data_IF_911193467067
#
_entry.id   IF_911193467067
#
_cell.length_a   1.000
_cell.length_b   1.000
_cell.length_c   1.000
_cell.angle_alpha   90.00
_cell.angle_beta   90.00
_cell.angle_gamma   90.00
#
_symmetry.space_group_name_H-M   'P 1'
#
loop_
_entity.id
_entity.type
_entity.pdbx_description
1 polymer ?
#
# COMPACT_ATOMS: atom_id res chain seq x y z
N UNK A 1 5.56 -56.07 53.02
CA UNK A 1 6.18 -55.79 51.72
C UNK A 1 5.60 -54.28 51.09
N UNK A 2 6.20 -53.19 51.61
CA UNK A 2 5.71 -52.21 51.38
C UNK A 2 5.95 -51.63 49.41
N UNK A 3 5.03 -51.45 48.97
CA UNK A 3 5.35 -50.28 47.48
C UNK A 3 5.88 -49.02 47.61
N UNK A 4 6.79 -48.02 47.14
CA UNK A 4 6.89 -46.87 46.75
C UNK A 4 5.83 -46.24 46.11
N UNK A 5 5.80 -45.31 46.70
CA UNK A 5 4.97 -44.24 46.20
C UNK A 5 5.89 -43.21 45.32
N UNK A 6 5.52 -43.21 43.60
CA UNK A 6 6.23 -42.33 42.91
C UNK A 6 5.71 -40.84 43.10
N UNK A 7 6.82 -40.07 42.94
CA UNK A 7 6.83 -38.95 43.34
C UNK A 7 6.67 -38.34 41.89
N UNK A 8 5.50 -37.48 41.22
CA UNK A 8 5.02 -36.69 40.29
C UNK A 8 5.68 -35.41 40.00
N UNK A 9 6.61 -35.64 39.08
CA UNK A 9 7.89 -34.08 39.08
C UNK A 9 7.41 -33.20 38.01
N UNK A 10 7.73 -32.17 38.49
CA UNK A 10 7.04 -30.87 38.23
C UNK A 10 6.72 -30.50 36.72
N UNK A 11 5.55 -30.59 35.69
CA UNK A 11 5.86 -30.00 34.40
C UNK A 11 6.14 -28.22 34.74
N UNK A 12 7.33 -28.04 33.67
CA UNK A 12 7.94 -26.82 33.25
C UNK A 12 6.94 -26.72 32.30
N UNK A 13 5.95 -25.78 32.47
CA UNK A 13 5.24 -24.60 31.48
C UNK A 13 6.10 -23.67 30.80
N UNK A 14 6.36 -24.45 29.87
CA UNK A 14 7.23 -23.42 28.37
C UNK A 14 6.08 -22.27 28.24
N UNK A 15 7.13 -21.41 27.59
CA UNK A 15 6.29 -20.25 27.79
C UNK A 15 5.34 -20.39 26.34
N UNK A 16 3.99 -19.34 26.54
CA UNK A 16 2.25 -19.79 25.98
C UNK A 16 3.17 -19.17 24.80
N UNK A 17 3.30 -20.14 23.97
CA UNK A 17 2.75 -19.07 22.23
C UNK A 17 1.12 -19.27 21.82
N UNK A 18 1.24 -17.71 21.53
CA UNK A 18 0.22 -16.60 21.63
C UNK A 18 -0.72 -17.54 20.88
N UNK A 19 -1.68 -18.02 20.53
CA UNK A 19 -2.55 -18.68 19.97
C UNK A 19 -3.37 -17.96 18.94
N UNK A 20 -3.12 -16.74 18.58
CA UNK A 20 -3.59 -15.92 17.11
C UNK A 20 -2.61 -16.40 16.32
N UNK A 21 -4.16 -16.47 14.99
CA UNK A 21 -3.45 -16.64 13.55
C UNK A 21 -2.60 -15.95 13.04
N UNK A 22 -1.50 -16.01 12.42
CA UNK A 22 -0.70 -14.83 11.71
C UNK A 22 -1.71 -13.62 10.72
N UNK A 23 -0.81 -12.52 11.20
CA UNK A 23 -1.64 -11.36 10.06
C UNK A 23 -1.11 -12.13 8.81
N UNK A 24 -1.24 -11.47 7.88
CA UNK A 24 -0.84 -11.54 6.43
C UNK A 24 -0.90 -10.08 5.80
N UNK A 25 0.09 -9.80 5.07
CA UNK A 25 0.54 -8.51 4.27
C UNK A 25 1.01 -8.54 2.95
N UNK A 26 0.66 -7.67 1.92
CA UNK A 26 0.97 -7.40 1.43
C UNK A 26 1.97 -6.02 1.23
N UNK A 27 3.10 -6.87 0.27
CA UNK A 27 4.21 -5.03 -0.09
C UNK A 27 4.43 -5.70 -1.35
N UNK A 28 3.97 -4.36 -2.08
CA UNK A 28 4.34 -4.19 -4.17
C UNK A 28 5.23 -3.00 -3.64
N UNK A 29 6.06 -3.25 -4.80
CA UNK A 29 7.36 -2.57 -5.42
C UNK A 29 7.46 -2.32 -6.71
N UNK A 30 7.24 -1.52 -7.57
CA UNK A 30 7.47 -1.32 -8.95
C UNK A 30 8.38 -2.18 -9.79
N UNK A 31 7.92 -2.60 -10.78
CA UNK A 31 8.88 -3.39 -11.62
C UNK A 31 9.96 -2.01 -12.53
N UNK A 32 10.53 -2.00 -13.42
CA UNK A 32 11.65 -1.37 -14.27
C UNK A 32 10.90 -0.18 -14.85
N UNK A 33 11.12 1.26 -14.39
CA UNK A 33 10.37 2.07 -15.68
C UNK A 33 11.56 3.17 -15.92
N UNK A 34 10.96 3.88 -16.69
CA UNK A 34 12.05 5.52 -17.47
C UNK A 34 13.82 5.03 -17.30
N UNK A 35 13.96 5.42 -16.41
CA UNK A 35 15.73 5.66 -16.16
C UNK A 35 16.10 4.31 -15.17
N UNK A 36 15.00 3.55 -14.58
CA UNK A 36 15.37 2.71 -13.64
C UNK A 36 15.21 1.29 -14.45
N UNK A 37 16.37 0.71 -14.46
CA UNK A 37 16.80 -0.76 -14.98
C UNK A 37 16.17 -1.27 -14.13
N UNK A 38 16.41 -1.11 -12.84
CA UNK A 38 16.33 -1.93 -11.28
C UNK A 38 15.66 -1.19 -10.36
N UNK A 39 14.12 -1.05 -10.17
CA UNK A 39 13.43 -0.11 -9.24
C UNK A 39 13.86 0.22 -8.08
N UNK A 40 14.16 1.23 -7.33
CA UNK A 40 14.40 1.35 -6.18
C UNK A 40 13.20 0.24 -5.11
N UNK A 41 12.32 0.58 -5.27
CA UNK A 41 10.53 0.31 -5.00
C UNK A 41 10.98 -0.85 -4.56
N UNK A 42 11.60 -1.60 -5.86
CA UNK A 42 11.42 -3.53 -5.90
C UNK A 42 12.56 -3.85 -4.91
N UNK A 43 13.96 -3.30 -5.45
CA UNK A 43 15.23 -3.54 -4.64
C UNK A 43 14.60 -3.74 -3.25
N UNK A 44 13.58 -2.56 -2.60
CA UNK A 44 14.03 -2.43 -0.79
C UNK A 44 12.37 -3.38 -0.61
N UNK A 45 11.62 -3.63 -1.27
CA UNK A 45 10.71 -4.45 -1.03
C UNK A 45 10.55 -6.29 -1.31
N UNK A 46 11.93 -6.19 -2.38
CA UNK A 46 11.83 -8.09 -2.27
C UNK A 46 12.77 -8.65 -1.51
N UNK A 47 13.55 -7.98 -0.71
CA UNK A 47 13.98 -8.74 0.57
C UNK A 47 12.92 -9.37 1.65
N UNK A 48 11.97 -8.60 1.90
CA UNK A 48 10.94 -8.96 2.79
C UNK A 48 9.65 -10.22 2.43
N UNK A 49 9.95 -10.15 0.91
CA UNK A 49 8.97 -11.64 0.81
C UNK A 49 9.48 -12.95 1.96
N UNK A 50 8.73 -13.58 2.23
CA UNK A 50 8.46 -14.30 2.73
C UNK A 50 9.56 -14.32 4.01
N UNK A 51 9.41 -13.44 4.40
CA UNK A 51 10.33 -12.99 5.92
C UNK A 51 8.66 -13.19 6.85
N UNK A 52 8.88 -13.04 8.12
CA UNK A 52 7.70 -13.63 9.07
C UNK A 52 8.16 -12.03 10.16
N UNK A 53 7.63 -11.24 10.20
CA UNK A 53 7.60 -10.13 11.16
C UNK A 53 7.49 -10.53 12.73
N UNK A 54 7.12 -9.56 13.65
CA UNK A 54 6.05 -9.41 14.92
C UNK A 54 5.59 -8.13 14.80
N UNK A 55 4.41 -8.01 15.57
CA UNK A 55 3.78 -6.81 15.85
C UNK A 55 4.75 -5.95 16.74
N UNK A 56 4.51 -5.25 16.97
CA UNK A 56 5.27 -4.23 17.97
C UNK A 56 4.76 -4.38 19.89
N UNK A 57 3.42 -4.45 19.88
CA UNK A 57 2.87 -4.91 21.16
C UNK A 57 3.30 -6.22 21.69
N UNK A 58 2.53 -6.12 22.80
CA UNK A 58 3.03 -7.39 24.45
C UNK A 58 2.52 -8.49 23.46
N UNK A 59 1.22 -8.80 22.24
CA UNK A 59 1.40 -10.02 21.53
C UNK A 59 1.93 -11.03 20.95
N UNK A 60 3.01 -10.16 20.86
CA UNK A 60 3.85 -9.97 19.01
C UNK A 60 3.44 -11.04 18.28
N UNK A 61 2.17 -10.55 17.96
CA UNK A 61 1.68 -12.11 16.94
C UNK A 61 2.72 -11.74 15.42
N UNK A 62 2.39 -13.06 14.73
CA UNK A 62 3.64 -13.15 13.56
C UNK A 62 2.71 -12.76 12.91
N UNK A 63 3.71 -12.09 11.57
CA UNK A 63 3.05 -11.13 10.45
C UNK A 63 3.83 -11.69 9.21
N UNK A 64 3.18 -12.89 7.87
CA UNK A 64 3.68 -12.94 7.06
C UNK A 64 3.24 -12.01 5.57
N UNK A 65 4.47 -12.02 4.90
CA UNK A 65 4.77 -11.12 4.20
C UNK A 65 4.85 -11.31 2.78
N UNK A 66 4.09 -11.57 2.15
CA UNK A 66 4.19 -11.23 0.18
C UNK A 66 4.33 -9.97 -0.25
N UNK A 67 5.97 -10.29 -1.34
CA UNK A 67 5.90 -9.66 -1.61
C UNK A 67 5.67 -9.26 -3.25
N UNK A 68 5.18 -8.29 -3.64
CA UNK A 68 4.60 -8.47 -5.35
C UNK A 68 5.45 -7.39 -6.30
N UNK A 69 6.02 -7.46 -7.31
CA UNK A 69 6.18 -6.39 -8.33
C UNK A 69 5.55 -6.53 -9.47
N UNK A 70 5.03 -5.21 -9.21
CA UNK A 70 3.98 -4.32 -10.10
C UNK A 70 4.73 -3.98 -11.28
N UNK A 71 3.80 -3.71 -12.74
CA UNK A 71 4.39 -2.95 -13.46
C UNK A 71 3.79 -1.35 -13.71
N UNK A 72 4.90 -0.39 -14.23
CA UNK A 72 4.14 1.11 -14.32
C UNK A 72 3.48 1.08 -15.36
N UNK A 73 2.28 0.46 -15.93
CA UNK A 73 1.24 0.71 -16.60
C UNK A 73 -0.41 0.75 -16.04
N UNK A 74 -0.94 2.06 -16.23
CA UNK A 74 -2.73 1.88 -16.17
C UNK A 74 -3.23 0.66 -16.16
N UNK A 75 -3.32 -0.30 -17.03
CA UNK A 75 -3.55 -1.67 -17.07
C UNK A 75 -3.56 -2.09 -16.28
N UNK A 76 -2.08 -2.54 -15.79
CA UNK A 76 -2.39 -3.67 -14.68
C UNK A 76 -2.74 -3.72 -13.70
N UNK A 77 -2.11 -2.10 -13.40
CA UNK A 77 -3.01 -1.15 -12.11
C UNK A 77 -4.45 -1.48 -12.20
N UNK A 78 -5.26 -1.13 -13.21
CA UNK A 78 -6.54 -1.55 -12.91
C UNK A 78 -7.13 -2.94 -12.57
N UNK A 79 -5.99 -3.92 -13.39
CA UNK A 79 -6.75 -5.75 -13.07
C UNK A 79 -6.00 -5.82 -11.96
N UNK A 80 -5.03 -5.60 -11.36
CA UNK A 80 -4.18 -6.41 -10.23
C UNK A 80 -5.16 -5.60 -8.69
N UNK A 81 -5.27 -4.38 -8.84
CA UNK A 81 -5.68 -3.52 -7.39
C UNK A 81 -6.68 -4.46 -6.99
N UNK A 82 -8.07 -4.50 -7.90
CA UNK A 82 -9.27 -5.32 -7.29
C UNK A 82 -8.80 -6.88 -6.79
N UNK A 83 -7.81 -7.11 -7.23
CA UNK A 83 -7.87 -8.54 -6.82
C UNK A 83 -6.75 -9.03 -5.55
N UNK A 84 -6.15 -7.61 -5.21
CA UNK A 84 -5.35 -7.65 -3.85
C UNK A 84 -6.30 -7.56 -2.49
N UNK A 85 -7.51 -6.62 -3.20
CA UNK A 85 -8.40 -6.93 -1.76
C UNK A 85 -10.15 -7.89 -1.99
N UNK A 86 -9.79 -8.52 -2.50
CA UNK A 86 -10.58 -9.89 -2.78
C UNK A 86 -10.11 -10.91 -1.40
N UNK A 87 -11.09 -12.02 -1.37
CA UNK A 87 -11.16 -12.57 0.12
C UNK A 87 -11.61 -13.84 -0.76
N UNK A 88 -10.80 -15.09 -0.87
CA UNK A 88 -9.41 -14.65 -0.74
C UNK A 88 -8.76 -13.93 -1.92
N UNK A 89 -7.78 -13.31 -1.46
CA UNK A 89 -6.38 -12.55 -3.08
C UNK A 89 -5.88 -13.11 -3.79
N UNK A 90 -6.31 -12.85 -4.80
CA UNK A 90 -5.63 -13.22 -6.65
C UNK A 90 -4.36 -12.38 -6.86
N UNK A 91 -3.04 -12.55 -6.83
CA UNK A 91 -1.83 -12.38 -7.37
C UNK A 91 -1.64 -13.14 -8.83
N UNK A 92 -1.31 -12.21 -9.19
CA UNK A 92 -0.51 -13.04 -10.72
C UNK A 92 0.25 -13.55 -10.46
N UNK A 93 0.81 -15.02 -11.25
CA UNK A 93 1.91 -15.78 -11.59
C UNK A 93 2.96 -14.77 -11.63
N UNK A 94 4.49 -14.80 -10.09
CA UNK A 94 5.52 -13.90 -10.84
C UNK A 94 6.02 -14.54 -11.49
N UNK A 95 7.13 -13.63 -12.39
CA UNK A 95 8.19 -13.80 -12.92
C UNK A 95 9.21 -15.36 -12.92
N UNK A 96 9.50 -14.61 -11.57
CA UNK A 96 10.72 -15.85 -10.15
C UNK A 96 9.78 -16.78 -9.71
N UNK A 97 9.62 -18.01 -9.68
CA UNK A 97 9.05 -18.98 -8.84
C UNK A 97 9.19 -18.80 -7.30
N UNK A 98 10.29 -18.45 -7.36
CA UNK A 98 10.69 -18.24 -5.47
C UNK A 98 9.88 -17.06 -4.64
N UNK A 99 9.18 -16.18 -6.00
CA UNK A 99 8.02 -14.85 -5.34
C UNK A 99 6.75 -15.74 -5.48
N UNK A 100 6.27 -17.08 -5.21
CA UNK A 100 5.14 -17.72 -5.65
C UNK A 100 4.89 -17.59 -4.34
N UNK A 101 3.67 -17.44 -3.56
CA UNK A 101 3.01 -16.99 -2.14
C UNK A 101 2.93 -18.45 -2.27
N UNK A 102 2.98 -18.59 -1.22
CA UNK A 102 2.83 -20.51 -0.94
C UNK A 102 1.11 -20.84 -0.12
N UNK A 103 0.73 -19.73 0.14
CA UNK A 103 -0.55 -20.02 0.32
C UNK A 103 -1.25 -18.89 0.43
N UNK A 104 -2.56 -17.91 0.29
CA UNK A 104 -3.38 -16.86 -0.12
C UNK A 104 -3.91 -16.77 1.19
N UNK A 105 -4.43 -16.06 2.20
CA UNK A 105 -5.50 -15.50 3.24
C UNK A 105 -6.62 -16.08 2.75
N UNK A 106 -7.52 -16.94 2.80
CA UNK A 106 -9.05 -16.98 2.87
C UNK A 106 -9.52 -15.38 3.14
N UNK A 107 -9.34 -15.06 4.46
CA UNK A 107 -10.18 -13.99 4.64
C UNK A 107 -9.29 -12.49 4.13
N UNK A 108 -8.52 -12.35 3.11
CA UNK A 108 -7.59 -11.61 2.57
C UNK A 108 -6.29 -11.00 3.74
N UNK A 109 -5.83 -10.24 3.00
CA UNK A 109 -4.96 -9.17 3.78
C UNK A 109 -5.00 -8.53 4.55
N UNK A 110 -4.63 -8.50 5.62
CA UNK A 110 -4.92 -7.78 7.43
C UNK A 110 -3.99 -5.76 6.45
N UNK A 111 -2.90 -6.01 5.42
CA UNK A 111 -2.80 -4.82 5.62
C UNK A 111 -1.80 -4.69 4.03
N UNK A 112 -1.94 -3.42 3.38
CA UNK A 112 -1.53 -3.46 2.27
C UNK A 112 -0.64 -2.73 1.59
N UNK A 113 0.43 -2.61 1.94
CA UNK A 113 1.74 -1.52 1.44
C UNK A 113 2.19 -1.35 0.02
N UNK A 114 1.63 -0.56 -0.27
CA UNK A 114 2.31 -0.27 -1.71
C UNK A 114 3.90 0.72 -1.66
N UNK A 115 4.98 0.59 -2.27
CA UNK A 115 6.31 1.27 -1.89
C UNK A 115 6.05 2.00 -3.76
N UNK A 116 7.07 3.23 -3.84
CA UNK A 116 6.79 3.34 -5.20
C UNK A 116 8.87 4.50 -5.01
N UNK A 117 9.14 5.15 -5.88
CA UNK A 117 10.31 5.75 -6.04
C UNK A 117 9.84 7.13 -6.14
N UNK A 118 10.68 7.84 -5.09
CA UNK A 118 10.65 9.40 -5.71
C UNK A 118 11.99 9.78 -6.42
N UNK A 119 12.22 11.36 -6.43
CA UNK A 119 13.06 11.80 -6.49
C UNK A 119 13.96 11.99 -5.18
N UNK A 120 15.42 12.43 -5.01
CA UNK A 120 15.84 12.24 -4.02
C UNK A 120 15.87 12.62 -2.90
N UNK A 121 15.66 12.38 -1.56
CA UNK A 121 15.65 13.27 -0.03
C UNK A 121 14.75 12.16 0.76
N UNK A 122 14.09 12.77 1.37
CA UNK A 122 13.25 11.46 2.31
C UNK A 122 12.11 10.57 2.33
N UNK A 123 12.18 9.53 2.53
CA UNK A 123 11.31 8.85 2.27
C UNK A 123 9.80 9.58 2.58
N UNK A 124 8.59 9.64 2.06
CA UNK A 124 7.11 10.08 2.24
C UNK A 124 6.08 9.09 2.60
N UNK A 125 5.63 9.11 3.48
CA UNK A 125 4.10 8.41 3.95
C UNK A 125 3.24 9.41 3.31
N UNK A 126 2.19 8.81 2.24
CA UNK A 126 1.28 9.59 1.37
C UNK A 126 0.28 8.85 2.04
N UNK A 127 -0.78 9.93 2.33
CA UNK A 127 -1.93 10.58 2.88
C UNK A 127 -3.35 10.31 2.18
N UNK A 128 -2.96 10.57 0.78
CA UNK A 128 -3.81 10.60 -0.22
C UNK A 128 -3.90 10.31 -1.23
N UNK A 129 -4.83 9.71 -1.90
CA UNK A 129 -5.01 9.21 -3.58
C UNK A 129 -6.25 10.47 -3.80
N UNK A 130 -5.61 10.87 -5.10
CA UNK A 130 -6.80 11.80 -6.03
C UNK A 130 -7.21 10.74 -7.05
N UNK A 131 -8.47 11.01 -7.35
CA UNK A 131 -9.49 10.40 -8.84
C UNK A 131 -8.70 10.24 -10.13
N UNK A 132 -8.35 11.72 -10.41
CA UNK A 132 -8.35 12.15 -11.47
C UNK A 132 -7.17 13.03 -11.68
N UNK A 133 -6.50 13.30 -13.24
CA UNK A 133 -5.56 14.14 -13.06
C UNK A 133 -3.98 13.34 -13.34
N UNK A 134 -4.65 12.21 -14.59
CA UNK A 134 -3.71 11.28 -14.80
C UNK A 134 -3.34 11.06 -16.14
N UNK A 135 -2.58 12.85 -16.64
CA UNK A 135 -2.34 13.36 -17.81
C UNK A 135 -0.96 12.41 -18.68
N UNK A 136 -0.20 11.66 -17.86
CA UNK A 136 1.24 11.24 -18.26
C UNK A 136 1.17 9.97 -18.44
N UNK A 137 1.72 9.74 -20.16
CA UNK A 137 1.83 8.15 -20.65
C UNK A 137 2.40 7.44 -19.59
N UNK A 138 2.27 6.05 -19.48
CA UNK A 138 2.53 4.78 -18.79
C UNK A 138 4.70 4.53 -19.38
N UNK A 139 4.52 3.45 -18.69
CA UNK A 139 5.85 2.58 -19.29
C UNK A 139 6.36 2.29 -21.26
N UNK A 140 4.46 1.99 -21.32
CA UNK A 140 3.98 1.88 -22.79
C UNK A 140 3.78 2.81 -23.60
N UNK A 141 3.99 4.24 -23.49
CA UNK A 141 3.10 4.98 -23.93
C UNK A 141 2.08 5.33 -24.30
N UNK A 142 1.29 4.81 -23.08
CA UNK A 142 -0.58 4.32 -23.10
C UNK A 142 -0.41 5.93 -22.23
N UNK A 143 -1.51 6.39 -22.35
CA UNK A 143 -2.52 7.22 -21.26
C UNK A 143 -3.18 6.31 -20.50
N UNK A 144 -3.88 7.15 -19.41
CA UNK A 144 -4.81 6.78 -18.01
C UNK A 144 -6.04 6.61 -19.19
N UNK A 145 -6.86 5.95 -18.86
CA UNK A 145 -8.20 6.00 -19.17
C UNK A 145 -8.93 7.46 -19.27
N UNK A 146 -9.99 7.67 -19.94
CA UNK A 146 -10.60 8.57 -19.71
C UNK A 146 -11.99 8.57 -18.51
N UNK A 147 -11.68 9.37 -17.83
CA UNK A 147 -12.69 9.39 -16.63
C UNK A 147 -13.96 9.90 -16.97
N UNK A 148 -14.91 9.30 -17.47
CA UNK A 148 -16.48 9.65 -18.00
C UNK A 148 -16.56 11.49 -18.48
N UNK A 149 -16.68 11.93 -19.20
CA UNK A 149 -16.53 13.35 -19.55
C UNK A 149 -18.43 14.23 -18.96
N UNK A 150 -18.70 13.04 -17.70
CA UNK A 150 -19.65 13.30 -17.05
C UNK A 150 -19.64 13.01 -15.45
N UNK A 151 -18.15 13.00 -14.86
CA UNK A 151 -17.60 12.77 -13.91
C UNK A 151 -17.58 13.98 -12.95
N UNK A 152 -17.94 15.29 -13.65
CA UNK A 152 -17.67 16.52 -12.69
C UNK A 152 -19.37 16.67 -11.80
N UNK A 153 -19.39 16.21 -10.61
CA UNK A 153 -20.40 16.75 -9.88
C UNK A 153 -20.98 18.31 -10.55
N UNK A 154 -22.04 19.11 -10.40
CA UNK A 154 -22.28 20.05 -10.31
C UNK A 154 -22.21 20.43 -8.95
N UNK A 155 -21.26 20.67 -8.37
CA UNK A 155 -21.43 21.02 -6.76
C UNK A 155 -21.36 22.76 -6.24
N UNK A 156 -22.73 23.29 -6.02
CA UNK A 156 -23.01 24.73 -6.13
C UNK A 156 -21.99 25.46 -5.32
N UNK A 157 -21.44 26.73 -5.94
CA UNK A 157 -20.89 27.53 -5.39
C UNK A 157 -19.84 28.43 -7.29
N UNK A 158 -21.30 29.59 -7.70
CA UNK A 158 -20.86 30.22 -8.49
C UNK A 158 -19.02 30.83 -8.19
N UNK A 159 -18.72 30.95 -7.08
CA UNK A 159 -17.32 31.57 -6.98
C UNK A 159 -16.12 30.30 -7.61
N UNK A 160 -16.07 29.39 -7.35
CA UNK A 160 -15.47 28.05 -7.12
C UNK A 160 -15.24 27.45 -8.95
N UNK A 161 -16.38 27.84 -9.60
CA UNK A 161 -16.08 27.68 -11.02
C UNK A 161 -15.48 28.75 -12.33
N UNK A 162 -15.30 29.83 -11.33
CA UNK A 162 -14.45 30.83 -12.00
C UNK A 162 -12.53 30.70 -11.36
N UNK A 163 -12.65 30.20 -10.31
CA UNK A 163 -11.35 29.86 -10.16
C UNK A 163 -10.80 28.84 -10.69
N UNK A 164 -11.56 27.51 -11.28
CA UNK A 164 -11.20 26.32 -11.76
C UNK A 164 -10.87 26.92 -12.85
N UNK A 165 -11.88 27.10 -13.49
CA UNK A 165 -11.89 27.94 -14.92
C UNK A 165 -10.42 29.23 -15.29
N UNK A 166 -9.82 29.39 -14.23
CA UNK A 166 -8.54 30.36 -13.99
C UNK A 166 -7.46 29.27 -14.40
N UNK A 167 -7.33 28.29 -13.43
CA UNK A 167 -6.32 27.34 -12.94
C UNK A 167 -6.38 26.28 -14.47
N UNK A 168 -7.37 25.96 -14.78
CA UNK A 168 -7.81 25.14 -16.14
C UNK A 168 -6.73 26.28 -17.28
N UNK A 169 -6.90 27.62 -16.97
CA UNK A 169 -6.32 28.36 -18.04
C UNK A 169 -4.82 28.59 -18.46
N UNK A 170 -4.49 28.03 -16.74
CA UNK A 170 -2.34 28.02 -17.42
C UNK A 170 -1.79 27.12 -17.01
N UNK A 171 -2.48 25.48 -17.47
CA UNK A 171 -1.57 24.41 -17.43
C UNK A 171 -1.76 23.43 -18.88
N UNK A 172 -3.03 23.56 -19.31
CA UNK A 172 -2.79 23.02 -20.92
C UNK A 172 -4.21 23.01 -21.89
N UNK A 173 -4.21 22.47 -23.04
CA UNK A 173 -4.99 22.79 -23.83
C UNK A 173 -6.48 22.63 -23.02
N UNK A 174 -7.35 23.71 -23.52
CA UNK A 174 -8.60 23.69 -22.81
C UNK A 174 -9.92 22.49 -22.89
N UNK A 175 -9.10 21.61 -24.21
CA UNK A 175 -10.56 20.68 -24.54
C UNK A 175 -9.31 19.27 -24.70
N UNK A 176 -8.50 18.52 -23.75
CA UNK A 176 -7.66 17.87 -23.14
C UNK A 176 -9.11 16.94 -22.62
N UNK A 177 -9.43 15.73 -22.67
CA UNK A 177 -10.44 14.71 -21.71
C UNK A 177 -9.56 14.90 -20.13
N UNK A 178 -10.37 14.75 -19.03
CA UNK A 178 -10.02 14.32 -17.73
C UNK A 178 -9.46 13.01 -17.59
N UNK A 179 -8.46 12.37 -17.32
CA UNK A 179 -8.17 10.84 -17.22
C UNK A 179 -7.83 10.69 -15.64
N UNK A 180 -8.44 9.45 -15.18
CA UNK A 180 -8.49 8.42 -14.35
C UNK A 180 -9.07 7.76 -14.06
N UNK A 181 -9.84 7.44 -12.82
CA UNK A 181 -11.48 6.45 -12.51
C UNK A 181 -12.40 6.77 -13.27
N UNK A 182 -12.70 6.03 -14.11
CA UNK A 182 -14.37 6.30 -14.72
C UNK A 182 -15.32 5.11 -13.94
N UNK A 183 -15.60 4.35 -14.99
CA UNK A 183 -16.67 3.31 -15.06
C UNK A 183 -16.72 2.17 -13.56
N UNK A 184 -16.95 2.16 -13.01
CA UNK A 184 -16.98 1.22 -11.45
C UNK A 184 -16.90 2.27 -10.67
N UNK A 185 -15.98 3.50 -10.63
CA UNK A 185 -15.88 4.13 -9.37
C UNK A 185 -16.43 5.41 -9.26
N UNK A 186 -17.36 5.53 -9.91
CA UNK A 186 -18.35 6.64 -10.06
C UNK A 186 -18.85 7.30 -8.55
N UNK A 187 -19.26 6.17 -7.60
CA UNK A 187 -19.33 6.60 -6.25
C UNK A 187 -18.10 6.74 -4.73
N UNK A 188 -17.33 6.54 -5.77
CA UNK A 188 -16.04 6.89 -4.96
C UNK A 188 -15.45 8.34 -4.85
N UNK A 189 -14.99 9.23 -3.67
CA UNK A 189 -14.88 10.62 -3.57
C UNK A 189 -13.78 10.85 -4.28
N UNK A 190 -13.34 12.28 -4.60
CA UNK A 190 -12.37 12.70 -5.79
C UNK A 190 -11.30 12.57 -5.24
N UNK A 191 -11.00 12.41 -3.50
CA UNK A 191 -9.60 12.20 -2.79
C UNK A 191 -10.27 10.75 -1.88
N UNK A 192 -9.33 10.26 -1.48
CA UNK A 192 -9.14 8.86 -0.53
C UNK A 192 -8.36 9.47 0.20
N UNK A 193 -8.26 8.85 1.34
CA UNK A 193 -7.46 9.04 2.69
C UNK A 193 -7.41 7.78 3.13
N UNK A 194 -6.07 7.33 3.50
CA UNK A 194 -5.61 6.41 4.67
C UNK A 194 -5.71 6.81 5.52
N UNK A 195 -6.97 5.19 6.44
CA UNK A 195 -6.74 5.35 7.82
C UNK A 195 -5.85 5.22 8.78
N UNK A 196 -4.18 4.87 8.39
CA UNK A 196 -3.28 4.58 8.90
C UNK A 196 -2.57 6.33 9.18
N UNK A 197 -2.82 6.31 10.85
CA UNK A 197 -2.66 7.05 11.48
C UNK A 197 -0.60 7.44 11.56
N UNK A 198 -0.25 8.51 10.34
CA UNK A 198 0.79 8.51 9.49
C UNK A 198 1.50 9.28 10.63
N UNK A 199 0.92 10.20 11.09
CA UNK A 199 1.83 10.92 12.34
C UNK A 199 2.59 10.47 13.61
N UNK A 200 1.93 9.49 14.15
CA UNK A 200 1.94 8.35 14.94
C UNK A 200 3.14 7.55 14.85
N UNK A 201 2.88 6.54 13.28
CA UNK A 201 3.77 6.22 12.27
C UNK A 201 5.46 7.03 12.59
N UNK A 202 5.30 8.09 11.71
CA UNK A 202 6.51 8.78 11.41
C UNK A 202 7.19 8.77 12.75
N UNK A 203 6.10 9.48 13.88
CA UNK A 203 6.86 9.68 15.23
C UNK A 203 7.64 8.26 15.81
N UNK A 204 7.01 7.26 15.34
CA UNK A 204 7.68 6.30 15.77
C UNK A 204 8.91 5.45 14.92
N UNK A 205 8.83 5.55 14.19
CA UNK A 205 10.04 5.60 12.72
C UNK A 205 11.13 6.56 13.06
N UNK A 206 10.60 7.43 13.67
CA UNK A 206 11.98 8.19 14.16
C UNK A 206 12.39 8.20 15.48
N UNK A 207 12.19 7.44 16.37
CA UNK A 207 12.15 7.14 17.39
C UNK A 207 12.95 5.48 17.70
N UNK A 208 12.78 5.11 16.42
CA UNK A 208 13.44 3.51 16.10
C UNK A 208 14.58 3.59 15.55
N UNK A 209 15.38 4.98 14.73
CA UNK A 209 16.16 5.39 14.32
C UNK A 209 15.72 6.19 13.14
N UNK A 210 15.09 5.69 12.33
CA UNK A 210 14.61 6.32 10.78
C UNK A 210 14.11 7.74 10.98
N UNK A 211 15.39 8.30 10.66
CA UNK A 211 14.81 10.36 10.75
C UNK A 211 14.20 10.74 9.52
N UNK A 212 14.72 9.97 8.68
CA UNK A 212 14.64 10.98 7.07
C UNK A 212 13.09 10.20 6.73
N UNK A 213 11.80 10.43 7.08
CA UNK A 213 10.83 10.11 7.17
C UNK A 213 9.72 11.72 7.38
N UNK A 214 8.59 12.17 6.42
CA UNK A 214 8.16 13.46 6.77
C UNK A 214 6.87 12.88 5.81
N UNK A 215 5.76 13.31 6.33
CA UNK A 215 4.31 12.94 5.74
C UNK A 215 3.93 13.79 4.13
N UNK A 216 3.22 13.21 3.44
CA UNK A 216 2.84 13.68 2.09
C UNK A 216 1.75 13.52 1.37
N UNK A 217 0.96 14.45 1.17
CA UNK A 217 -0.36 14.18 0.29
C UNK A 217 -0.39 13.95 -0.94
N UNK A 218 0.85 13.91 -1.96
CA UNK A 218 0.93 14.18 -3.18
C UNK A 218 2.15 13.08 -3.46
N UNK A 219 1.44 12.10 -4.10
CA UNK A 219 2.27 10.78 -4.52
C UNK A 219 2.82 11.35 -5.74
N UNK A 220 2.10 11.94 -6.47
CA UNK A 220 2.15 12.52 -7.97
C UNK A 220 1.46 11.88 -8.39
N UNK A 221 0.72 12.92 -9.70
CA UNK A 221 -0.65 12.41 -10.40
C UNK A 221 0.52 11.73 -11.88
N UNK A 222 0.65 10.29 -10.98
CA UNK A 222 1.53 9.18 -12.61
C UNK A 222 0.93 7.47 -11.70
N UNK A 223 1.39 6.68 -12.07
CA UNK A 223 1.19 5.07 -11.19
C UNK A 223 1.59 4.84 -10.11
N UNK A 224 2.28 5.73 -9.63
CA UNK A 224 2.56 6.18 -7.95
C UNK A 224 0.65 6.50 -7.39
N UNK A 225 0.18 7.45 -7.52
CA UNK A 225 -1.30 8.01 -7.07
C UNK A 225 -2.36 6.91 -7.49
N UNK A 226 -2.14 6.68 -8.74
CA UNK A 226 -2.97 5.79 -8.78
C UNK A 226 -3.21 4.27 -8.77
N UNK A 227 -2.22 3.81 -7.96
CA UNK A 227 -2.42 2.33 -7.50
C UNK A 227 -2.67 3.07 -5.91
N UNK A 228 -2.04 4.24 -5.31
CA UNK A 228 -2.35 4.36 -4.33
C UNK A 228 -4.05 4.93 -4.16
N UNK A 229 -4.72 5.70 -4.80
CA UNK A 229 -5.99 5.51 -5.56
C UNK A 229 -6.91 4.40 -5.00
N UNK A 230 -6.25 3.65 -6.13
CA UNK A 230 -7.00 2.41 -6.30
C UNK A 230 -7.47 1.62 -5.21
N UNK A 231 -6.18 1.10 -4.65
CA UNK A 231 -6.26 1.08 -3.43
C UNK A 231 -7.04 1.08 -2.43
N UNK A 232 -6.66 2.41 -1.74
CA UNK A 232 -8.46 3.24 -0.69
C UNK A 232 -9.47 2.89 -0.94
N UNK A 233 -9.93 3.17 -3.02
CA UNK A 233 -11.35 2.67 -3.30
C UNK A 233 -11.73 1.23 -3.61
N UNK A 234 -10.37 0.57 -3.49
CA UNK A 234 -10.65 -1.20 -3.49
C UNK A 234 -11.19 -1.90 -1.92
N UNK A 235 -10.39 -1.30 -0.81
CA UNK A 235 -10.73 -1.69 0.24
C UNK A 235 -12.24 -1.14 0.76
N UNK A 236 -11.96 0.52 0.54
CA UNK A 236 -13.74 0.73 0.70
C UNK A 236 -14.86 -0.11 0.16
N UNK A 237 -14.77 -0.80 -0.89
CA UNK A 237 -15.58 -1.34 -2.22
C UNK A 237 -15.36 -2.81 -1.26
N UNK A 238 -14.36 -3.29 -0.68
CA UNK A 238 -14.57 -4.77 -0.35
C UNK A 238 -15.42 -4.67 1.06
N UNK A 239 -15.04 -3.90 1.79
CA UNK A 239 -15.66 -3.79 3.36
C UNK A 239 -17.15 -3.54 3.30
N UNK A 240 -17.20 -2.31 2.09
CA UNK A 240 -18.73 -2.88 2.12
C UNK A 240 -19.59 -3.78 1.11
N UNK A 241 -18.91 -4.69 0.08
CA UNK A 241 -19.63 -5.91 0.09
C UNK A 241 -19.76 -7.10 0.63
N UNK A 242 -18.84 -7.03 1.91
CA UNK A 242 -19.44 -8.13 2.80
C UNK A 242 -20.00 -8.05 4.17
N UNK A 243 -21.10 -7.22 3.85
CA UNK A 243 -22.20 -6.93 4.66
C UNK A 243 -21.63 -6.08 6.26
N UNK A 244 -22.30 -5.51 6.97
CA UNK A 244 -22.60 -5.05 8.65
C UNK A 244 -20.98 -5.35 9.15
N UNK A 245 -20.55 -4.11 8.98
CA UNK A 245 -19.26 -4.11 10.09
C UNK A 245 -17.82 -4.42 10.16
N UNK A 246 -17.37 -5.05 8.79
CA UNK A 246 -16.22 -5.27 8.47
C UNK A 246 -15.24 -4.07 7.88
N UNK A 247 -14.16 -3.89 8.76
CA UNK A 247 -12.95 -2.48 8.57
C UNK A 247 -12.88 -2.79 7.16
N UNK A 248 -12.45 -2.23 6.80
CA UNK A 248 -11.46 -1.45 5.22
C UNK A 248 -10.25 -2.66 5.69
N UNK A 249 -9.82 -2.68 4.94
CA UNK A 249 -8.15 -3.61 4.95
C UNK A 249 -7.12 -2.33 5.24
N UNK A 250 -6.66 -1.86 5.64
CA UNK A 250 -6.11 -0.69 5.58
C UNK A 250 -4.88 -0.81 4.68
N UNK A 251 -4.53 0.40 3.93
CA UNK A 251 -3.80 0.67 2.81
C UNK A 251 -3.09 1.58 3.38
N UNK A 252 -1.48 1.85 2.68
CA UNK A 252 -0.63 2.75 2.81
C UNK A 252 0.30 2.84 1.39
N UNK A 253 0.39 4.06 0.73
CA UNK A 253 1.40 4.42 -0.17
C UNK A 253 2.77 5.07 0.77
N UNK A 254 3.83 4.58 0.32
CA UNK A 254 5.04 4.65 0.93
C UNK A 254 5.83 5.63 -0.43
N UNK A 255 6.74 6.64 -0.35
CA UNK A 255 7.67 6.85 -1.84
C UNK A 255 8.71 6.52 -0.66
N UNK A 256 10.07 5.88 -1.59
CA UNK A 256 11.52 5.63 -1.48
C UNK A 256 12.49 6.33 -2.06
N UNK A 257 13.48 7.38 -1.51
CA UNK A 257 14.92 7.56 -2.17
C UNK A 257 15.23 6.52 -3.64
N UNK A 258 15.99 7.46 -4.29
CA UNK A 258 16.41 6.30 -5.55
C UNK A 258 17.96 5.83 -4.69
N UNK A 259 18.37 4.62 -5.06
CA UNK A 259 19.12 4.15 -4.74
C UNK A 259 20.50 4.84 -4.11
N UNK A 260 21.01 4.56 -2.61
CA UNK A 260 21.61 5.32 -2.06
C UNK A 260 22.21 6.70 -2.33
N UNK A 261 20.72 7.33 -2.38
CA UNK A 261 20.35 9.09 -2.53
C UNK A 261 18.97 9.86 -1.67
N UNK A 262 18.89 9.80 -0.40
CA UNK A 262 20.23 9.50 0.81
C UNK A 262 20.43 8.82 1.49
N UNK A 263 19.34 7.69 1.16
CA UNK A 263 19.43 6.32 2.13
C UNK A 263 19.50 5.05 1.30
N UNK A 264 20.85 4.26 2.02
CA UNK A 264 21.03 2.99 1.12
C UNK A 264 19.68 2.03 1.68
N UNK A 265 19.60 1.02 0.44
CA UNK A 265 18.57 0.44 0.21
C UNK A 265 18.01 -0.72 1.56
N UNK A 266 19.10 -0.56 2.03
CA UNK A 266 18.83 -1.59 3.82
C UNK A 266 18.43 -0.80 4.63
N UNK A 267 19.02 0.10 4.87
CA UNK A 267 17.97 1.21 5.19
C UNK A 267 16.14 1.51 5.04
N UNK A 268 15.76 1.72 4.26
CA UNK A 268 14.87 1.30 3.30
C UNK A 268 14.29 0.45 3.61
N UNK A 269 14.65 -0.65 3.34
CA UNK A 269 14.09 -2.39 3.79
C UNK A 269 13.99 -2.13 5.35
N UNK A 270 14.87 -2.00 6.05
CA UNK A 270 14.85 -1.82 7.34
C UNK A 270 13.37 -0.93 8.35
N UNK A 271 13.21 0.16 7.47
CA UNK A 271 12.00 1.01 7.36
C UNK A 271 10.87 1.07 6.72
N UNK A 272 11.01 -0.46 6.20
CA UNK A 272 9.26 -1.08 6.01
C UNK A 272 9.22 -2.15 6.94
N UNK A 273 10.02 -2.72 7.29
CA UNK A 273 9.65 -3.81 8.13
C UNK A 273 9.41 -2.99 9.31
N UNK A 274 9.98 -2.27 9.89
CA UNK A 274 8.50 -1.20 10.65
C UNK A 274 7.24 -0.65 10.52
N UNK A 275 7.33 -0.08 9.91
CA UNK A 275 6.35 0.53 9.53
C UNK A 275 5.02 -1.09 9.36
N UNK A 276 5.36 -2.04 8.74
CA UNK A 276 4.38 -2.73 8.45
C UNK A 276 4.22 -3.68 10.12
N UNK A 277 5.47 -3.74 11.17
CA UNK A 277 5.06 -4.26 12.17
C UNK A 277 4.43 -3.23 13.24
N UNK A 278 4.66 -1.76 13.03
CA UNK A 278 3.85 -1.19 13.59
C UNK A 278 2.24 -0.97 13.40
N UNK A 279 1.70 -0.60 11.94
CA UNK A 279 0.60 -0.78 11.03
C UNK A 279 -0.05 -2.09 11.97
N UNK A 280 0.76 -3.08 11.72
CA UNK A 280 0.02 -4.49 12.10
C UNK A 280 -0.47 -4.53 13.84
N UNK A 281 0.29 -3.78 14.40
CA UNK A 281 -0.29 -3.84 16.13
C UNK A 281 -0.97 -2.44 16.54
N UNK A 282 -1.59 -1.63 15.19
CA UNK A 282 -2.90 -1.23 15.78
C UNK A 282 -3.98 -1.63 15.58
N UNK A 283 -5.00 -1.34 16.84
CA UNK A 283 -6.27 -1.43 16.50
C UNK A 283 -7.12 -1.19 15.09
#
# INVERSE_FOLDING_TARGET
MSQPALTSSDDVKGPSESSASPLHVLVTGYGPFSTYEQNPSWLAVKPLHHLTLHTVDASERPIRITALEVPVTYTDVLALTPSFHARPPVLPEPNDPAFAPSEMPASGFDFILHVGVAGPGPMRVERRGRKVGYDKPDAQGKLCPIASADALPSGEGQTDSLLRKLVRGLTGPRDAPVRGFGEGYEDFSEELFTEVDSERLIKYLKETGFSQIVPSTDAGLYLCEFINYCSLAEAQRAASKDGVGQKATPTLFLHCPPINQPLPTEEVTGALEKVVSWVCSQP
#
